data_IF_167275570906
#
_entry.id   IF_167275570906
#
_cell.length_a   1.000
_cell.length_b   1.000
_cell.length_c   1.000
_cell.angle_alpha   90.00
_cell.angle_beta   90.00
_cell.angle_gamma   90.00
#
_symmetry.space_group_name_H-M   'P 1'
#
loop_
_entity.id
_entity.type
_entity.pdbx_description
1 polymer ?
#
# COMPACT_ATOMS: atom_id res chain seq x y z
N UNK A 1 -56.22 18.11 -50.13
CA UNK A 1 -55.17 17.69 -49.96
C UNK A 1 -54.30 17.93 -49.32
N UNK A 2 -54.63 17.24 -47.78
CA UNK A 2 -53.65 17.47 -47.08
C UNK A 2 -52.43 16.54 -46.50
N UNK A 3 -51.16 16.82 -47.04
CA UNK A 3 -50.03 16.30 -46.70
C UNK A 3 -49.89 16.50 -45.63
N UNK A 4 -49.80 15.33 -44.33
CA UNK A 4 -49.19 14.97 -42.97
C UNK A 4 -48.15 14.86 -43.04
N UNK A 5 -47.36 15.99 -42.60
CA UNK A 5 -46.06 15.79 -42.27
C UNK A 5 -45.64 14.65 -40.95
N UNK A 6 -44.99 13.57 -40.95
CA UNK A 6 -44.50 13.00 -39.68
C UNK A 6 -43.28 13.18 -39.40
N UNK A 7 -43.13 14.17 -38.39
CA UNK A 7 -41.86 14.09 -37.64
C UNK A 7 -41.52 12.98 -36.76
N UNK A 8 -40.47 12.38 -36.95
CA UNK A 8 -39.67 11.20 -36.65
C UNK A 8 -38.99 11.78 -35.47
N UNK A 9 -39.06 11.68 -34.12
CA UNK A 9 -38.13 11.82 -32.95
C UNK A 9 -37.00 10.47 -32.98
N UNK A 10 -35.96 11.07 -33.36
CA UNK A 10 -34.93 10.08 -32.80
C UNK A 10 -34.72 10.36 -31.20
N UNK A 11 -34.91 9.10 -30.61
CA UNK A 11 -34.04 8.99 -29.27
C UNK A 11 -33.08 8.56 -29.41
N UNK A 12 -31.94 9.35 -29.00
CA UNK A 12 -30.29 8.94 -28.71
C UNK A 12 -30.72 8.86 -27.69
N UNK A 13 -30.71 7.37 -26.95
CA UNK A 13 -29.78 6.52 -26.01
C UNK A 13 -28.45 7.01 -25.60
N UNK A 14 -28.18 7.63 -24.38
CA UNK A 14 -26.95 8.32 -23.95
C UNK A 14 -26.29 6.89 -23.27
N UNK A 15 -25.77 5.99 -24.00
CA UNK A 15 -25.17 5.06 -23.13
C UNK A 15 -24.22 5.46 -21.89
N UNK A 16 -24.83 5.10 -20.89
CA UNK A 16 -23.70 6.04 -19.58
C UNK A 16 -22.51 4.09 -19.17
N UNK A 17 -21.21 5.05 -19.77
CA UNK A 17 -20.59 3.81 -19.26
C UNK A 17 -20.52 3.59 -17.68
N UNK A 18 -20.47 2.40 -16.86
CA UNK A 18 -19.72 2.65 -15.53
C UNK A 18 -18.20 3.46 -15.67
N UNK A 19 -17.83 4.59 -14.74
CA UNK A 19 -17.07 4.44 -14.91
C UNK A 19 -16.09 3.17 -13.80
N UNK A 20 -15.02 2.69 -14.99
CA UNK A 20 -14.42 1.72 -14.18
C UNK A 20 -13.14 2.33 -13.02
N UNK A 21 -13.43 2.12 -11.79
CA UNK A 21 -12.65 2.47 -10.74
C UNK A 21 -11.45 1.88 -10.61
N UNK A 22 -10.61 2.77 -10.66
CA UNK A 22 -9.40 2.33 -10.82
C UNK A 22 -8.40 1.42 -9.82
N UNK A 23 -7.92 0.32 -10.02
CA UNK A 23 -7.20 -0.60 -9.40
C UNK A 23 -6.90 -0.10 -7.83
N UNK A 24 -7.01 -0.67 -6.80
CA UNK A 24 -6.45 -0.10 -5.69
C UNK A 24 -4.99 -0.57 -5.67
N UNK A 25 -4.38 1.17 -5.18
CA UNK A 25 -2.62 1.07 -5.18
C UNK A 25 -2.46 1.62 -3.30
N UNK A 26 -0.80 1.27 -3.92
CA UNK A 26 -0.33 2.18 -2.75
C UNK A 26 0.80 3.15 -3.23
N UNK A 27 0.87 4.27 -2.61
CA UNK A 27 1.93 4.93 -2.79
C UNK A 27 2.97 5.18 -2.03
N UNK A 28 4.11 4.97 -3.05
CA UNK A 28 5.04 5.69 -2.17
C UNK A 28 6.09 6.57 -2.10
N UNK A 29 6.07 7.48 -1.83
CA UNK A 29 6.40 9.01 -2.13
C UNK A 29 7.16 10.05 -0.59
N UNK A 30 7.13 11.13 -0.95
CA UNK A 30 8.60 11.78 -0.17
C UNK A 30 10.12 11.92 -0.71
N UNK A 31 10.56 11.56 0.76
CA UNK A 31 11.99 11.30 -0.03
C UNK A 31 12.75 10.32 -0.48
N UNK A 32 12.12 9.92 -1.74
CA UNK A 32 12.75 8.82 -2.36
C UNK A 32 13.34 8.78 -3.58
N UNK A 33 13.91 8.68 -4.30
CA UNK A 33 14.39 8.70 -5.33
C UNK A 33 13.63 8.85 -6.50
N UNK A 34 12.52 8.03 -6.39
CA UNK A 34 11.62 7.09 -7.33
C UNK A 34 10.05 6.98 -6.79
N UNK A 35 9.47 7.59 -6.55
CA UNK A 35 8.13 7.61 -6.20
C UNK A 35 7.34 6.65 -7.03
N UNK A 36 6.89 5.66 -6.41
CA UNK A 36 5.93 4.40 -6.81
C UNK A 36 4.40 4.43 -6.64
N UNK A 37 3.75 3.48 -7.57
CA UNK A 37 2.53 3.60 -7.09
C UNK A 37 2.44 1.98 -7.59
N UNK A 38 1.71 1.15 -6.91
CA UNK A 38 1.90 0.01 -6.86
C UNK A 38 0.73 -0.93 -6.88
N UNK A 39 0.39 -1.68 -7.63
CA UNK A 39 -0.92 -2.53 -7.78
C UNK A 39 -0.51 -3.75 -7.16
N UNK A 40 -1.66 -4.53 -6.89
CA UNK A 40 -0.97 -6.27 -6.64
C UNK A 40 -0.44 -6.83 -7.68
N UNK A 41 -0.88 -6.47 -8.46
CA UNK A 41 0.22 -6.88 -9.85
C UNK A 41 1.62 -6.60 -9.87
N UNK A 42 1.90 -5.41 -9.65
CA UNK A 42 2.92 -5.06 -9.10
C UNK A 42 3.96 -5.48 -8.09
N UNK A 43 2.99 -5.96 -6.96
CA UNK A 43 3.57 -6.96 -5.71
C UNK A 43 4.02 -8.01 -6.02
N UNK A 44 3.12 -9.09 -6.75
CA UNK A 44 3.01 -9.78 -7.55
C UNK A 44 4.64 -10.10 -8.49
N UNK A 45 4.88 -9.09 -8.77
CA UNK A 45 6.26 -9.44 -9.69
C UNK A 45 7.95 -9.74 -8.82
N UNK A 46 7.39 -8.77 -7.78
CA UNK A 46 8.70 -8.85 -6.66
C UNK A 46 8.65 -9.70 -5.74
N UNK A 47 9.92 -10.00 -4.87
CA UNK A 47 10.02 -11.08 -4.43
C UNK A 47 8.80 -11.19 -2.97
N UNK A 48 8.31 -12.40 -3.24
CA UNK A 48 7.32 -12.92 -2.30
C UNK A 48 7.86 -13.39 -0.97
N UNK A 49 6.85 -12.87 -0.13
CA UNK A 49 7.28 -13.13 1.62
C UNK A 49 5.90 -13.57 2.24
N UNK A 50 5.53 -14.31 3.03
CA UNK A 50 4.65 -14.83 3.87
C UNK A 50 5.23 -14.55 5.34
N UNK A 51 3.84 -14.23 6.13
CA UNK A 51 3.94 -13.59 7.79
C UNK A 51 2.72 -14.52 8.46
N UNK A 52 2.93 -15.27 8.92
CA UNK A 52 1.76 -15.87 10.23
C UNK A 52 1.57 -14.98 11.63
N UNK A 53 0.53 -14.85 11.79
CA UNK A 53 -0.24 -14.00 12.84
C UNK A 53 -0.97 -14.25 13.70
N UNK A 54 -1.05 -14.95 14.93
CA UNK A 54 -2.05 -14.98 16.24
C UNK A 54 -2.66 -13.90 16.72
N UNK A 55 -3.88 -13.79 16.38
CA UNK A 55 -5.01 -12.50 17.15
C UNK A 55 -5.91 -13.15 17.67
N UNK A 56 -6.76 -13.05 18.62
CA UNK A 56 -7.72 -13.68 19.34
C UNK A 56 -7.78 -15.04 19.40
N UNK A 57 -6.90 -15.42 19.39
CA UNK A 57 -6.99 -17.62 19.08
C UNK A 57 -6.81 -17.31 17.40
N UNK A 58 -6.98 -17.02 16.46
CA UNK A 58 -7.07 -16.85 15.00
C UNK A 58 -5.57 -16.92 14.46
N UNK A 59 -5.26 -17.51 13.88
CA UNK A 59 -3.98 -17.77 12.76
C UNK A 59 -4.39 -16.93 11.33
N UNK A 60 -3.64 -16.17 10.90
CA UNK A 60 -3.89 -16.02 9.92
C UNK A 60 -2.65 -16.06 9.08
N UNK A 61 -2.27 -16.37 7.88
CA UNK A 61 -1.40 -16.15 6.67
C UNK A 61 -1.39 -15.24 6.17
N UNK A 62 -0.01 -14.08 6.22
CA UNK A 62 -0.34 -13.06 4.75
C UNK A 62 0.46 -13.27 4.01
N UNK A 63 0.32 -12.96 2.89
CA UNK A 63 1.45 -12.65 1.58
C UNK A 63 1.94 -11.46 1.36
N UNK A 64 2.70 -11.09 1.01
CA UNK A 64 3.07 -9.84 0.64
C UNK A 64 4.40 -9.51 0.16
N UNK A 65 5.14 -8.53 0.13
CA UNK A 65 6.37 -8.08 0.07
C UNK A 65 7.02 -7.52 0.72
N UNK A 66 7.97 -7.61 1.24
CA UNK A 66 9.24 -7.00 2.40
C UNK A 66 9.35 -6.02 2.39
N UNK A 67 8.71 -4.27 3.48
CA UNK A 67 8.88 -3.36 2.96
C UNK A 67 9.74 -2.69 2.87
N UNK A 68 11.13 -3.26 3.32
CA UNK A 68 12.75 -3.15 2.94
C UNK A 68 12.45 -3.02 1.35
N UNK A 69 12.39 -4.70 0.84
CA UNK A 69 12.39 -3.84 -0.78
C UNK A 69 11.44 -3.26 -1.76
N UNK A 70 10.53 -2.95 -0.80
CA UNK A 70 9.43 -1.87 -1.56
C UNK A 70 10.17 -0.64 -1.49
N UNK A 71 10.91 -0.33 -0.87
CA UNK A 71 12.12 1.08 -0.56
C UNK A 71 12.85 1.09 -1.13
N UNK A 72 13.59 -0.55 -1.21
CA UNK A 72 14.78 -0.68 -2.12
C UNK A 72 14.70 -0.23 -3.86
N UNK A 73 12.96 -0.49 -4.26
CA UNK A 73 12.45 -0.23 -5.11
C UNK A 73 12.37 1.72 -5.96
N UNK A 74 12.04 1.84 -4.63
CA UNK A 74 11.89 3.22 -4.56
C UNK A 74 13.14 4.02 -4.43
N UNK A 75 14.07 3.62 -4.25
CA UNK A 75 15.57 4.29 -3.96
C UNK A 75 15.52 4.71 -3.19
N UNK A 76 14.92 4.60 -1.66
CA UNK A 76 14.83 5.13 -0.63
C UNK A 76 16.33 5.13 0.18
N UNK A 77 16.93 6.30 1.30
CA UNK A 77 18.20 5.77 1.65
C UNK A 77 18.20 4.10 2.58
N UNK A 78 19.58 3.52 2.37
CA UNK A 78 19.17 2.24 2.88
C UNK A 78 20.81 1.82 3.05
N UNK A 79 21.07 0.77 3.76
CA UNK A 79 22.42 0.77 4.41
C UNK A 79 22.85 1.46 4.56
N UNK A 80 24.62 1.68 3.77
CA UNK A 80 25.56 2.78 3.70
C UNK A 80 25.13 4.19 3.96
N UNK A 81 23.92 4.07 3.06
CA UNK A 81 23.59 5.94 2.75
C UNK A 81 22.59 5.89 4.03
N UNK A 82 22.06 4.90 4.85
CA UNK A 82 20.93 5.98 6.03
C UNK A 82 21.99 5.59 7.28
N UNK A 83 23.22 6.76 7.36
CA UNK A 83 24.02 7.48 8.36
C UNK A 83 23.67 8.84 8.74
N UNK A 84 23.99 9.15 10.28
CA UNK A 84 23.94 10.78 10.27
C UNK A 84 22.72 11.26 10.13
N UNK A 85 22.50 12.48 8.86
CA UNK A 85 20.93 12.91 8.99
C UNK A 85 19.87 11.82 8.83
N UNK A 86 20.35 11.02 8.07
CA UNK A 86 19.55 10.13 7.00
C UNK A 86 18.83 9.36 7.86
N UNK A 87 19.26 8.99 9.54
CA UNK A 87 19.07 8.02 10.33
C UNK A 87 17.46 8.86 11.00
N UNK A 88 17.38 10.42 10.90
CA UNK A 88 16.50 11.11 11.38
C UNK A 88 15.29 11.03 10.22
N UNK A 89 15.25 9.95 9.73
CA UNK A 89 14.29 10.22 8.52
C UNK A 89 12.70 8.73 9.24
N UNK A 90 11.89 8.98 8.52
CA UNK A 90 10.90 7.91 8.97
C UNK A 90 10.17 8.11 7.90
N UNK A 91 9.15 6.79 8.26
CA UNK A 91 8.24 6.74 7.32
C UNK A 91 6.60 7.00 7.53
N UNK A 92 5.95 7.31 6.67
CA UNK A 92 4.46 7.95 7.42
C UNK A 92 3.51 6.97 7.02
N UNK A 93 3.18 5.90 7.48
CA UNK A 93 2.19 4.95 6.91
C UNK A 93 0.95 5.51 6.50
N UNK A 94 -0.13 5.79 6.02
CA UNK A 94 -1.23 5.99 6.03
C UNK A 94 -2.27 5.33 5.38
N UNK A 95 -3.78 5.15 6.21
CA UNK A 95 -4.67 4.54 5.75
C UNK A 95 -5.72 5.25 5.19
N UNK A 96 -6.58 4.94 4.25
CA UNK A 96 -8.09 4.75 3.64
C UNK A 96 -8.68 6.04 4.84
N UNK A 97 -8.92 4.93 6.03
CA UNK A 97 -9.65 6.25 7.17
C UNK A 97 -8.91 6.99 7.90
N UNK A 98 -7.88 7.09 7.25
CA UNK A 98 -6.90 8.59 7.98
C UNK A 98 -6.12 8.17 9.51
N UNK A 99 -6.18 6.56 9.51
CA UNK A 99 -5.64 6.02 10.88
C UNK A 99 -4.07 6.18 10.25
N UNK A 100 -3.02 6.94 11.10
CA UNK A 100 -1.39 7.30 10.35
C UNK A 100 -0.25 6.80 11.82
N UNK A 101 0.97 5.91 11.57
CA UNK A 101 1.68 5.28 12.00
C UNK A 101 3.06 5.49 11.26
N UNK A 102 3.91 5.66 12.34
CA UNK A 102 5.43 6.08 12.08
C UNK A 102 6.36 5.16 12.18
N UNK A 103 7.54 4.69 11.48
CA UNK A 103 8.24 3.54 11.24
C UNK A 103 9.59 4.30 10.69
N UNK A 104 10.88 4.64 12.42
CA UNK A 104 11.80 5.27 12.16
C UNK A 104 12.45 4.27 10.15
N UNK A 105 13.33 4.94 9.93
CA UNK A 105 14.13 4.61 8.13
C UNK A 105 14.95 3.26 9.04
N UNK A 106 15.78 3.47 10.43
CA UNK A 106 15.94 2.42 10.83
C UNK A 106 15.38 1.31 11.10
N UNK A 107 14.64 1.25 11.66
CA UNK A 107 13.67 0.03 11.79
C UNK A 107 13.78 -0.66 10.90
N UNK A 108 13.23 -0.03 9.17
CA UNK A 108 13.13 -0.85 8.06
C UNK A 108 14.20 -1.17 7.62
N UNK A 109 15.25 -0.98 7.89
CA UNK A 109 17.17 -1.41 7.29
C UNK A 109 17.15 -2.78 8.05
N UNK A 110 17.28 -3.76 7.15
CA UNK A 110 17.90 -4.80 7.85
C UNK A 110 19.28 -4.73 8.05
N UNK A 111 19.87 -3.70 7.77
CA UNK A 111 21.46 -3.46 8.12
C UNK A 111 21.49 -2.79 9.81
N UNK A 112 20.77 -2.73 9.94
CA UNK A 112 20.82 -2.02 11.85
C UNK A 112 19.78 -3.32 12.24
N UNK A 113 19.10 -3.67 11.95
CA UNK A 113 17.75 -4.84 12.86
C UNK A 113 16.76 -5.59 11.48
N UNK A 114 16.92 -6.63 11.76
CA UNK A 114 16.13 -7.86 11.82
C UNK A 114 14.69 -7.50 11.64
N UNK A 115 14.17 -6.65 11.54
CA UNK A 115 12.19 -6.16 11.43
C UNK A 115 11.83 -6.57 10.21
N UNK A 116 11.17 -7.85 10.09
CA UNK A 116 10.14 -8.12 9.06
C UNK A 116 8.94 -7.21 9.12
N UNK A 117 9.07 -6.18 8.45
CA UNK A 117 7.42 -5.76 7.85
C UNK A 117 7.20 -5.85 6.82
N UNK A 118 5.76 -6.47 6.59
CA UNK A 118 5.12 -7.30 5.69
C UNK A 118 4.24 -5.63 4.94
N UNK A 119 4.12 -5.70 3.64
CA UNK A 119 3.50 -5.19 2.75
C UNK A 119 2.54 -6.53 2.24
N UNK A 120 1.09 -6.80 2.70
CA UNK A 120 0.44 -7.67 2.41
C UNK A 120 -0.64 -7.22 1.79
N UNK A 121 -0.95 -8.01 0.73
CA UNK A 121 -2.27 -7.91 -0.55
C UNK A 121 -2.79 -8.86 -0.06
N UNK A 122 -2.25 -10.25 0.20
CA UNK A 122 -3.08 -11.64 0.24
C UNK A 122 -2.97 -11.85 2.02
N UNK A 123 -4.56 -12.70 2.55
CA UNK A 123 -4.47 -13.20 3.68
C UNK A 123 -5.38 -14.80 3.56
N UNK A 124 -4.84 -15.74 3.75
CA UNK A 124 -5.21 -17.13 3.95
C UNK A 124 -5.61 -17.32 2.47
N UNK A 125 -4.33 -17.13 1.48
CA UNK A 125 -4.30 -17.64 0.31
C UNK A 125 -5.49 -17.04 -0.83
N UNK A 126 -6.09 -15.65 0.05
CA UNK A 126 -7.19 -14.79 -0.78
C UNK A 126 -6.77 -13.78 -0.90
N UNK A 127 -7.16 -12.68 -2.02
CA UNK A 127 -7.29 -11.01 -1.77
C UNK A 127 -7.73 -10.59 -0.68
N UNK A 128 -7.11 -9.54 0.43
CA UNK A 128 -8.09 -8.75 1.21
C UNK A 128 -8.93 -7.60 0.38
N UNK A 129 -10.05 -7.77 1.20
CA UNK A 129 -10.97 -6.67 0.83
C UNK A 129 -11.96 -6.42 2.09
N UNK A 130 -12.72 -5.59 1.80
CA UNK A 130 -13.49 -5.11 2.94
C UNK A 130 -12.82 -4.24 4.22
N UNK A 131 -12.98 -4.43 5.32
CA UNK A 131 -12.29 -3.59 6.77
C UNK A 131 -11.03 -3.74 6.60
N UNK A 132 -10.50 -5.03 5.92
CA UNK A 132 -8.69 -5.31 6.00
C UNK A 132 -8.52 -4.22 5.00
N UNK A 133 -9.27 -3.43 3.97
CA UNK A 133 -8.74 -3.36 2.57
C UNK A 133 -7.44 -3.68 1.59
N UNK A 134 -7.59 -3.48 0.77
CA UNK A 134 -6.86 -4.11 -0.76
C UNK A 134 -4.89 -4.37 -0.11
N UNK A 135 -4.84 -3.01 1.06
CA UNK A 135 -3.05 -3.66 1.41
C UNK A 135 -3.04 -3.45 2.98
N UNK A 136 -2.27 -4.09 3.50
CA UNK A 136 -1.87 -3.65 4.69
C UNK A 136 -0.41 -4.17 5.09
N UNK A 137 -0.37 -3.16 6.41
CA UNK A 137 1.30 -3.14 6.98
C UNK A 137 1.30 -4.42 8.02
N UNK A 138 1.87 -5.46 7.90
CA UNK A 138 1.88 -6.89 9.38
C UNK A 138 3.07 -6.70 9.77
N UNK A 139 2.89 -6.29 11.26
CA UNK A 139 4.30 -6.34 12.12
C UNK A 139 4.52 -7.25 12.99
N UNK A 140 4.78 -8.20 12.88
CA UNK A 140 4.47 -9.74 13.49
C UNK A 140 5.38 -9.16 14.92
N UNK A 141 6.24 -8.60 14.90
CA UNK A 141 6.71 -9.05 16.35
C UNK A 141 6.26 -7.74 17.46
N UNK A 142 5.33 -7.12 16.94
CA UNK A 142 4.22 -6.31 17.88
C UNK A 142 3.46 -7.51 18.46
N UNK A 143 3.58 -6.87 20.02
CA UNK A 143 2.59 -7.61 20.82
C UNK A 143 1.08 -7.12 20.49
N UNK A 144 0.78 -5.91 20.42
CA UNK A 144 -0.57 -5.24 19.87
C UNK A 144 -0.50 -5.17 18.47
N UNK A 145 -1.54 -5.13 18.07
CA UNK A 145 -1.38 -5.18 15.94
C UNK A 145 -1.09 -3.26 15.70
N UNK A 146 -1.20 -2.68 16.63
CA UNK A 146 -2.03 -1.29 16.42
C UNK A 146 -0.77 -0.61 15.00
N UNK A 147 0.36 -1.20 15.48
CA UNK A 147 1.04 -0.85 14.05
C UNK A 147 1.04 -1.49 12.28
N UNK A 148 0.21 -2.62 12.48
CA UNK A 148 -0.24 -3.45 11.53
C UNK A 148 -1.52 -2.55 10.40
N UNK A 149 -1.00 -1.58 9.71
CA UNK A 149 -1.63 -0.58 9.43
C UNK A 149 -2.91 -1.36 8.66
N UNK A 150 -4.19 -1.38 8.61
CA UNK A 150 -5.44 -1.88 7.41
C UNK A 150 -5.39 -0.87 6.54
N UNK A 151 -5.93 -1.34 5.42
CA UNK A 151 -6.71 0.12 4.27
C UNK A 151 -5.88 1.24 4.02
N UNK A 152 -4.23 0.22 4.07
CA UNK A 152 -3.11 1.27 3.62
C UNK A 152 -3.22 1.45 2.36
N UNK A 153 -2.85 2.98 2.04
CA UNK A 153 -2.85 3.92 0.58
C UNK A 153 -1.55 4.97 0.47
N UNK A 154 -0.81 4.53 1.80
CA UNK A 154 0.84 5.42 1.47
C UNK A 154 2.04 5.61 2.59
N UNK A 155 2.69 5.53 1.60
CA UNK A 155 4.11 5.04 2.44
C UNK A 155 4.66 6.31 1.70
N UNK A 156 4.97 7.28 2.92
CA UNK A 156 5.61 8.99 2.57
C UNK A 156 7.04 8.53 3.54
N UNK A 157 8.15 8.38 3.04
CA UNK A 157 8.86 8.77 3.37
C UNK A 157 9.67 10.54 3.96
N UNK A 158 9.47 10.74 5.37
CA UNK A 158 9.99 11.93 5.20
C UNK A 158 11.39 12.05 5.89
N UNK A 159 12.37 13.20 5.94
CA UNK A 159 13.73 13.32 6.04
C UNK A 159 13.75 14.80 6.82
N UNK A 160 13.62 14.61 8.23
CA UNK A 160 14.15 15.74 9.00
C UNK A 160 14.89 16.77 8.72
N UNK A 161 14.50 17.87 8.18
CA UNK A 161 15.57 18.51 8.18
C UNK A 161 16.30 19.29 9.27
N UNK A 162 17.72 19.61 9.64
CA UNK A 162 18.08 20.60 10.68
C UNK A 162 19.11 21.40 9.88
#
# INVERSE_FOLDING_TARGET
MHTRRSLAWALLAAAVLPAQEAPPTVQVTGAVKQALTLSSEDLAKMPRASVRTTSNGMETVYDGVWLHDVFEKGLAFQGSELRGKALAGYVLAQAQDGYQVVFSLGELDPAFIDNEILLADTANGKPMFGAQGRFRLVVPKDKPGARSVRMLTKLEVVQLRK
#
